data_IF_339904211820
#
_entry.id   IF_339904211820
#
_cell.length_a   1.000
_cell.length_b   1.000
_cell.length_c   1.000
_cell.angle_alpha   90.00
_cell.angle_beta   90.00
_cell.angle_gamma   90.00
#
_symmetry.space_group_name_H-M   'P 1'
#
loop_
_entity.id
_entity.type
_entity.pdbx_description
1 polymer ?
#
# COMPACT_ATOMS: atom_id res chain seq x y z
N UNK A 1 24.99 5.64 53.54
CA UNK A 1 23.99 5.42 52.41
C UNK A 1 24.33 5.24 51.63
N UNK A 2 23.75 4.57 50.40
CA UNK A 2 24.00 4.51 49.08
C UNK A 2 22.57 4.99 48.63
N UNK A 3 22.90 5.80 47.71
CA UNK A 3 22.30 6.99 46.80
C UNK A 3 21.97 5.91 45.53
N UNK A 4 20.20 5.67 45.83
CA UNK A 4 19.48 4.80 44.67
C UNK A 4 18.89 5.82 43.62
N UNK A 5 20.30 5.65 42.52
CA UNK A 5 20.00 6.42 41.73
C UNK A 5 18.74 5.60 40.86
N UNK A 6 17.53 6.60 40.89
CA UNK A 6 16.23 6.18 40.26
C UNK A 6 16.87 6.11 38.50
N UNK A 7 16.26 4.87 38.31
CA UNK A 7 17.08 4.53 36.50
C UNK A 7 15.97 6.11 35.82
N UNK A 8 16.38 6.09 34.77
CA UNK A 8 15.67 7.41 34.07
C UNK A 8 14.29 6.81 33.51
N UNK A 9 13.54 6.84 34.06
CA UNK A 9 11.88 6.50 33.72
C UNK A 9 11.53 6.51 31.95
N UNK A 10 12.18 8.13 31.46
CA UNK A 10 12.17 7.90 30.12
C UNK A 10 12.99 7.56 28.84
N UNK A 11 14.02 6.82 29.55
CA UNK A 11 14.47 5.72 28.42
C UNK A 11 13.70 4.51 28.30
N UNK A 12 12.84 3.81 29.20
CA UNK A 12 12.30 3.00 29.27
C UNK A 12 11.15 3.40 28.19
N UNK A 13 10.24 4.65 28.22
CA UNK A 13 9.62 4.92 27.64
C UNK A 13 10.05 5.15 26.44
N UNK A 14 10.81 5.74 25.84
CA UNK A 14 11.69 5.52 24.14
C UNK A 14 11.95 4.16 23.63
N UNK A 15 11.92 3.84 24.50
CA UNK A 15 12.41 1.91 24.35
C UNK A 15 11.05 1.16 23.64
N UNK A 16 10.40 1.55 24.67
CA UNK A 16 8.79 0.88 24.45
C UNK A 16 8.32 1.59 22.95
N UNK A 17 8.48 3.30 22.94
CA UNK A 17 7.91 3.60 21.94
C UNK A 17 8.06 3.43 20.22
N UNK A 18 9.40 3.25 20.85
CA UNK A 18 10.71 2.80 19.47
C UNK A 18 10.37 1.19 19.01
N UNK A 19 9.85 0.39 19.97
CA UNK A 19 9.29 -0.98 19.17
C UNK A 19 7.96 -1.11 18.97
N UNK A 20 7.09 -0.07 19.80
CA UNK A 20 5.80 0.14 18.81
C UNK A 20 5.45 0.96 17.43
N UNK A 21 6.42 1.43 17.28
CA UNK A 21 6.75 2.02 15.76
C UNK A 21 7.08 1.03 14.85
N UNK A 22 7.66 0.23 15.38
CA UNK A 22 8.81 -0.48 14.24
C UNK A 22 7.19 -1.56 14.06
N UNK A 23 6.82 -2.03 15.42
CA UNK A 23 5.76 -3.30 14.62
C UNK A 23 4.58 -2.65 13.76
N UNK A 24 4.36 -1.42 14.43
CA UNK A 24 3.06 -0.57 13.17
C UNK A 24 3.78 -0.19 12.20
N UNK A 25 5.43 -0.11 11.84
CA UNK A 25 5.30 0.58 10.62
C UNK A 25 5.68 -1.26 9.39
N UNK A 26 5.77 -1.88 10.23
CA UNK A 26 6.10 -3.63 9.74
C UNK A 26 4.57 -3.70 9.17
N UNK A 27 3.52 -3.86 9.70
CA UNK A 27 2.11 -4.21 9.89
C UNK A 27 2.02 -3.09 8.24
N UNK A 28 2.60 -1.83 8.35
CA UNK A 28 1.17 -1.01 7.67
C UNK A 28 2.50 -1.38 6.02
N UNK A 29 3.69 -1.76 6.44
CA UNK A 29 4.26 -2.07 5.21
C UNK A 29 4.04 -3.61 4.44
N UNK A 30 3.88 -4.88 5.39
CA UNK A 30 3.01 -5.75 4.92
C UNK A 30 1.79 -5.68 3.93
N UNK A 31 0.66 -4.83 4.82
CA UNK A 31 -0.11 -4.33 4.02
C UNK A 31 -0.68 -3.98 3.07
N UNK A 32 0.59 -2.81 3.01
CA UNK A 32 0.99 -1.88 1.44
C UNK A 32 1.68 -2.68 0.59
N UNK A 33 2.31 -3.81 1.15
CA UNK A 33 2.70 -5.05 0.17
C UNK A 33 1.82 -5.75 -0.57
N UNK A 34 1.50 -6.09 -0.05
CA UNK A 34 -0.37 -7.47 0.08
C UNK A 34 -1.17 -6.81 -1.26
N UNK A 35 -1.34 -5.64 -0.86
CA UNK A 35 -2.41 -4.64 -1.60
C UNK A 35 -1.65 -4.79 -3.21
N UNK A 36 -0.33 -4.19 -2.84
CA UNK A 36 0.16 -4.07 -4.27
C UNK A 36 0.17 -5.80 -4.89
N UNK A 37 0.53 -6.09 -4.39
CA UNK A 37 0.90 -7.67 -4.97
C UNK A 37 -0.84 -8.06 -5.24
N UNK A 38 -1.80 -7.97 -4.54
CA UNK A 38 -3.07 -8.34 -5.38
C UNK A 38 -3.41 -7.94 -6.64
N UNK A 39 -3.01 -6.61 -6.85
CA UNK A 39 -3.26 -5.19 -8.18
C UNK A 39 -2.76 -5.50 -9.07
N UNK A 40 -1.21 -6.26 -8.84
CA UNK A 40 -0.48 -6.97 -9.95
C UNK A 40 -1.19 -8.55 -10.62
N UNK A 41 -1.13 -9.33 -9.48
CA UNK A 41 -1.79 -10.55 -9.54
C UNK A 41 -2.82 -10.69 -10.46
N UNK A 42 -4.13 -9.78 -10.16
CA UNK A 42 -4.91 -10.70 -10.33
C UNK A 42 -5.82 -8.77 -11.21
N UNK A 43 -6.06 -8.87 -12.11
CA UNK A 43 -7.57 -7.74 -12.68
C UNK A 43 -8.46 -7.79 -12.26
N UNK A 44 -9.33 -8.94 -11.92
CA UNK A 44 -10.36 -8.44 -11.02
C UNK A 44 -10.32 -7.97 -9.86
N UNK A 45 -9.25 -7.72 -9.16
CA UNK A 45 -8.88 -7.05 -7.92
C UNK A 45 -8.79 -5.20 -8.64
N UNK A 46 -8.14 -5.46 -9.46
CA UNK A 46 -7.93 -3.75 -10.19
C UNK A 46 -9.21 -3.41 -10.99
N UNK A 47 -10.67 -4.00 -11.25
CA UNK A 47 -11.79 -3.67 -11.26
C UNK A 47 -12.39 -3.63 -10.43
N UNK A 48 -12.62 -4.21 -9.20
CA UNK A 48 -12.83 -3.80 -8.12
C UNK A 48 -12.36 -2.70 -7.68
N UNK A 49 -11.34 -2.39 -7.26
CA UNK A 49 -10.51 -0.91 -6.86
C UNK A 49 -11.05 0.01 -7.64
N UNK A 50 -11.00 0.30 -9.41
CA UNK A 50 -11.55 1.21 -10.18
C UNK A 50 -13.03 1.35 -9.70
N UNK A 51 -13.67 1.03 -8.92
CA UNK A 51 -14.96 0.68 -8.71
C UNK A 51 -15.42 1.13 -7.28
N UNK A 52 -14.52 1.02 -6.38
CA UNK A 52 -14.87 1.35 -4.81
C UNK A 52 -13.71 2.50 -4.48
N UNK A 53 -12.08 2.44 -5.18
CA UNK A 53 -11.12 3.30 -4.89
C UNK A 53 -10.56 3.93 -6.22
N UNK A 54 -11.25 4.75 -7.25
CA UNK A 54 -10.36 4.64 -8.78
C UNK A 54 -9.17 5.59 -8.15
N UNK A 55 -8.92 6.59 -7.49
CA UNK A 55 -7.84 7.61 -6.91
C UNK A 55 -6.55 6.44 -6.26
N UNK A 56 -7.14 5.20 -5.85
CA UNK A 56 -5.80 4.09 -5.27
C UNK A 56 -5.75 3.35 -6.90
N UNK A 57 -6.58 3.17 -7.67
CA UNK A 57 -5.98 2.51 -9.21
C UNK A 57 -4.68 3.60 -9.88
N UNK A 58 -5.69 4.62 -9.90
CA UNK A 58 -4.71 6.04 -10.37
C UNK A 58 -3.28 5.99 -10.21
N UNK A 59 -2.95 5.82 -8.49
CA UNK A 59 -1.89 6.09 -8.17
C UNK A 59 -1.05 4.98 -8.40
N UNK A 60 -1.80 3.52 -8.75
CA UNK A 60 -1.00 2.41 -8.81
C UNK A 60 -0.70 2.53 -10.10
N UNK A 61 -1.63 2.98 -10.71
CA UNK A 61 -0.79 3.18 -12.49
C UNK A 61 0.22 4.50 -12.93
N UNK A 62 0.58 4.83 -11.77
CA UNK A 62 1.39 6.50 -12.05
C UNK A 62 2.59 5.81 -11.48
N UNK A 63 2.44 4.97 -10.07
CA UNK A 63 3.78 4.66 -9.64
C UNK A 63 4.34 3.82 -11.08
N UNK A 64 3.65 2.55 -11.14
CA UNK A 64 3.98 1.28 -12.15
C UNK A 64 4.43 2.14 -13.43
N UNK A 65 3.94 3.07 -13.95
CA UNK A 65 4.60 4.16 -15.15
C UNK A 65 5.81 5.04 -14.74
N UNK A 66 6.02 5.41 -13.67
CA UNK A 66 7.27 6.01 -12.93
C UNK A 66 8.04 5.04 -12.76
N UNK A 67 8.25 3.96 -12.50
CA UNK A 67 9.03 3.02 -12.33
C UNK A 67 9.24 2.26 -13.81
N UNK A 68 8.68 2.07 -14.48
CA UNK A 68 8.79 0.55 -15.56
C UNK A 68 8.77 1.82 -17.06
N UNK A 69 8.39 3.19 -16.93
CA UNK A 69 8.58 4.13 -18.26
C UNK A 69 7.53 3.80 -19.31
N UNK A 70 6.69 2.81 -18.81
CA UNK A 70 5.47 2.08 -19.56
C UNK A 70 4.03 2.24 -19.27
N UNK A 71 3.05 2.56 -20.15
CA UNK A 71 1.44 2.58 -19.85
C UNK A 71 1.15 1.34 -20.34
N UNK A 72 1.55 0.00 -20.36
CA UNK A 72 1.06 -0.79 -21.30
C UNK A 72 -0.27 -1.79 -19.88
N UNK A 73 0.56 -1.48 -18.65
CA UNK A 73 -1.03 -2.09 -18.05
C UNK A 73 -2.54 -1.60 -17.50
N UNK A 74 -2.19 0.15 -17.67
CA UNK A 74 -3.01 0.93 -18.16
C UNK A 74 -3.92 0.75 -19.09
N UNK A 75 -3.23 0.83 -20.19
CA UNK A 75 -3.47 0.85 -21.66
C UNK A 75 -4.52 -0.58 -21.27
N UNK A 76 -3.93 -2.03 -21.26
CA UNK A 76 -4.67 -3.27 -21.70
C UNK A 76 -5.90 -3.29 -20.85
N UNK A 77 -5.91 -2.45 -19.59
CA UNK A 77 -6.80 -2.40 -18.34
C UNK A 77 -8.33 -1.46 -19.03
N UNK A 78 -7.64 -0.68 -19.64
CA UNK A 78 -8.64 0.50 -20.22
C UNK A 78 -9.52 -0.15 -21.80
N UNK A 79 -8.81 -0.77 -22.25
CA UNK A 79 -9.22 -1.55 -23.50
C UNK A 79 -10.04 -2.71 -22.93
N UNK A 80 -9.81 -3.40 -22.23
CA UNK A 80 -10.76 -4.31 -21.82
C UNK A 80 -11.60 -3.81 -21.61
N UNK A 81 -11.87 -2.67 -20.26
CA UNK A 81 -13.25 -2.35 -20.21
C UNK A 81 -14.01 -1.40 -21.04
N UNK A 82 -13.30 -0.67 -22.03
CA UNK A 82 -14.00 -0.04 -23.11
C UNK A 82 -15.07 -1.16 -23.80
N UNK A 83 -14.49 -2.43 -24.40
CA UNK A 83 -15.05 -3.85 -24.35
C UNK A 83 -16.27 -4.03 -23.78
N UNK A 84 -15.57 -4.07 -22.20
CA UNK A 84 -16.42 -4.43 -21.44
C UNK A 84 -18.04 -3.50 -21.41
N UNK A 85 -18.09 -2.36 -21.78
CA UNK A 85 -18.80 -1.02 -21.16
C UNK A 85 -19.67 -1.46 -22.66
N UNK A 86 -18.99 -1.76 -23.82
CA UNK A 86 -19.48 -1.68 -25.27
C UNK A 86 -20.43 -3.00 -25.14
N UNK A 87 -19.92 -3.94 -24.65
CA UNK A 87 -20.90 -4.99 -24.85
C UNK A 87 -22.13 -5.53 -23.61
N UNK A 88 -21.49 -4.43 -23.12
CA UNK A 88 -23.16 -4.15 -22.00
C UNK A 88 -24.20 -3.44 -22.51
N UNK A 89 -23.82 -2.17 -23.55
CA UNK A 89 -24.91 -1.29 -24.43
C UNK A 89 -25.84 -1.86 -25.22
#
# INVERSE_FOLDING_TARGET
MLQKNSRPGYKRVIKNTAKFLIVAEAIAFAATYAGWYRLNTSRETRHYVKENFPSILESYYQVGEFISGDKAIRNHDELIWKQEQEARR
#
